data_IF_108902404693
#
_entry.id   IF_108902404693
#
_cell.length_a   1.000
_cell.length_b   1.000
_cell.length_c   1.000
_cell.angle_alpha   90.00
_cell.angle_beta   90.00
_cell.angle_gamma   90.00
#
_symmetry.space_group_name_H-M   'P 1'
#
loop_
_entity.id
_entity.type
_entity.pdbx_description
1 polymer ?
#
# COMPACT_ATOMS: atom_id res chain seq x y z
N UNK A 1 9.16 44.41 13.26
CA UNK A 1 8.90 44.99 14.55
C UNK A 1 7.86 43.57 15.56
N UNK A 2 8.36 43.44 16.86
CA UNK A 2 7.45 42.69 17.49
C UNK A 2 6.63 43.18 18.78
N UNK A 3 5.66 43.32 18.54
CA UNK A 3 4.26 43.51 19.52
C UNK A 3 4.13 42.22 20.46
N UNK A 4 4.45 43.11 21.93
CA UNK A 4 4.33 42.02 23.52
C UNK A 4 2.89 42.40 24.00
N UNK A 5 2.55 43.32 23.36
CA UNK A 5 1.07 44.38 24.09
C UNK A 5 -0.42 43.60 23.75
N UNK A 6 0.00 42.54 22.86
CA UNK A 6 -1.20 41.86 22.04
C UNK A 6 -1.58 40.94 22.99
N UNK A 7 -2.60 39.78 22.87
CA UNK A 7 -2.76 39.15 23.13
C UNK A 7 -2.18 37.66 23.06
N UNK A 8 -1.74 37.72 21.19
CA UNK A 8 -0.72 36.91 21.33
C UNK A 8 1.04 37.77 20.79
N UNK A 9 2.18 37.18 20.62
CA UNK A 9 3.10 37.45 19.88
C UNK A 9 2.58 37.95 18.46
N UNK A 10 3.11 39.72 18.31
CA UNK A 10 2.59 39.87 16.55
C UNK A 10 4.13 40.52 16.11
N UNK A 11 4.07 39.83 14.85
CA UNK A 11 5.43 39.79 14.61
C UNK A 11 5.95 40.52 13.24
N UNK A 12 6.01 41.53 12.75
CA UNK A 12 6.11 42.11 11.37
C UNK A 12 7.68 41.24 10.64
N UNK A 13 7.57 40.95 9.48
CA UNK A 13 8.36 40.83 8.86
C UNK A 13 8.40 41.52 7.20
N UNK A 14 9.66 42.11 7.25
CA UNK A 14 9.97 42.64 6.04
C UNK A 14 11.05 42.10 5.31
N UNK A 15 10.67 42.14 3.83
CA UNK A 15 11.69 41.70 3.00
C UNK A 15 12.21 42.54 1.71
N UNK A 16 13.66 42.95 1.90
CA UNK A 16 13.94 43.54 0.37
C UNK A 16 14.71 42.80 -0.42
N UNK A 17 14.70 43.24 -1.98
CA UNK A 17 15.76 42.74 -2.86
C UNK A 17 16.44 43.67 -2.97
N UNK A 18 17.60 43.24 -2.50
CA UNK A 18 19.29 44.27 -2.67
C UNK A 18 19.46 44.71 -4.11
N UNK A 19 18.90 43.96 -5.26
CA UNK A 19 19.12 43.93 -6.05
C UNK A 19 18.49 43.74 -7.76
N UNK A 20 17.60 44.94 -7.14
CA UNK A 20 16.39 44.67 -8.50
C UNK A 20 16.43 43.66 -9.76
N UNK A 21 15.87 42.82 -10.45
CA UNK A 21 15.85 42.23 -11.18
C UNK A 21 15.37 42.36 -11.99
N UNK A 22 14.89 43.41 -12.36
CA UNK A 22 13.72 43.89 -13.59
C UNK A 22 14.34 43.66 -15.38
N UNK A 23 13.73 42.04 -15.05
CA UNK A 23 14.02 40.90 -16.49
C UNK A 23 12.32 40.72 -16.75
N UNK A 24 11.66 40.64 -17.71
CA UNK A 24 10.20 40.03 -18.72
C UNK A 24 10.39 38.70 -17.85
N UNK A 25 9.70 37.97 -17.30
CA UNK A 25 9.62 37.06 -17.62
C UNK A 25 10.64 36.18 -16.43
N UNK A 26 11.67 36.99 -15.37
CA UNK A 26 12.41 36.58 -14.38
C UNK A 26 11.96 36.92 -13.31
N UNK A 27 12.20 36.49 -12.16
CA UNK A 27 10.98 36.73 -10.91
C UNK A 27 10.08 37.05 -10.80
N UNK A 28 9.44 38.68 -9.97
CA UNK A 28 8.16 38.89 -10.31
C UNK A 28 8.01 40.01 -11.03
N UNK A 29 8.51 40.13 -12.11
CA UNK A 29 8.57 40.89 -13.29
C UNK A 29 7.71 40.54 -14.37
N UNK A 30 6.76 41.52 -14.78
CA UNK A 30 5.45 41.45 -15.65
C UNK A 30 5.04 42.64 -16.42
N UNK A 31 4.61 42.49 -17.63
CA UNK A 31 4.47 43.41 -18.79
C UNK A 31 2.60 43.72 -18.60
N UNK A 32 2.38 44.97 -18.22
CA UNK A 32 1.31 45.68 -17.71
C UNK A 32 0.57 45.47 -19.28
N UNK A 33 -0.68 45.84 -19.55
CA UNK A 33 -1.38 45.89 -20.85
C UNK A 33 -1.04 47.17 -21.84
N UNK A 34 -0.24 48.22 -22.02
CA UNK A 34 0.80 49.21 -21.85
C UNK A 34 2.36 48.60 -22.33
N UNK A 35 2.85 47.44 -22.20
CA UNK A 35 3.98 46.92 -22.20
C UNK A 35 5.04 47.31 -21.59
N UNK A 36 4.64 48.27 -20.45
CA UNK A 36 5.73 48.31 -19.41
C UNK A 36 6.04 47.53 -18.50
N UNK A 37 7.18 47.05 -18.03
CA UNK A 37 7.84 46.59 -17.09
C UNK A 37 7.11 46.51 -15.74
N UNK A 38 6.35 45.77 -14.88
CA UNK A 38 6.63 46.05 -13.07
C UNK A 38 6.51 44.95 -12.65
N UNK A 39 6.87 45.22 -11.48
CA UNK A 39 7.14 44.11 -10.24
C UNK A 39 6.22 43.94 -9.37
N UNK A 40 5.22 42.78 -9.35
CA UNK A 40 4.43 42.08 -8.16
C UNK A 40 4.50 42.05 -7.47
N UNK A 41 3.90 43.38 -6.58
CA UNK A 41 4.32 43.42 -4.84
C UNK A 41 3.34 42.65 -3.72
N UNK A 42 2.42 41.77 -4.26
CA UNK A 42 1.92 40.81 -3.98
C UNK A 42 2.31 39.79 -3.73
N UNK A 43 2.23 39.25 -2.95
CA UNK A 43 2.98 37.61 -2.72
C UNK A 43 1.61 36.51 -2.74
N UNK A 44 2.32 35.62 -3.24
CA UNK A 44 1.32 34.25 -3.41
C UNK A 44 0.29 33.84 -2.05
N UNK A 45 -0.51 33.80 -1.53
CA UNK A 45 -1.54 33.32 -0.77
C UNK A 45 -0.68 32.30 0.25
N UNK A 46 -0.03 31.03 -0.68
CA UNK A 46 0.40 29.87 -0.49
C UNK A 46 1.58 29.82 0.01
N UNK A 47 2.67 30.82 -0.64
CA UNK A 47 3.79 31.53 -0.47
C UNK A 47 3.88 31.98 1.24
N UNK A 48 3.00 32.94 1.34
CA UNK A 48 3.22 33.29 2.62
C UNK A 48 2.93 32.45 3.79
N UNK A 49 2.21 31.63 3.26
CA UNK A 49 1.50 30.30 4.40
C UNK A 49 2.51 29.20 4.52
N UNK A 50 3.15 29.24 3.42
CA UNK A 50 4.42 28.54 3.42
C UNK A 50 5.62 28.79 4.15
N UNK A 51 5.68 30.02 4.24
CA UNK A 51 6.75 31.59 5.11
C UNK A 51 6.46 30.88 6.38
N UNK A 52 4.84 31.45 6.46
CA UNK A 52 4.74 30.97 8.32
C UNK A 52 4.77 29.44 8.88
N UNK A 53 4.31 28.48 8.02
CA UNK A 53 4.44 27.31 8.33
C UNK A 53 6.04 26.88 9.17
N UNK A 54 7.25 27.60 8.26
CA UNK A 54 8.77 27.36 7.87
C UNK A 54 8.90 28.02 9.61
N UNK A 55 8.43 29.57 9.56
CA UNK A 55 8.86 30.44 10.84
C UNK A 55 8.18 29.71 11.87
N UNK A 56 7.12 28.93 12.33
CA UNK A 56 6.70 28.68 13.35
C UNK A 56 7.13 26.90 13.59
N UNK A 57 7.77 26.32 12.52
CA UNK A 57 7.82 24.94 12.70
C UNK A 57 9.99 25.20 13.45
N UNK A 58 10.25 26.67 12.87
CA UNK A 58 11.32 26.57 13.73
C UNK A 58 11.40 27.31 15.05
N UNK A 59 10.32 28.05 15.11
CA UNK A 59 10.24 28.71 16.77
C UNK A 59 10.12 27.74 17.54
N UNK A 60 8.89 26.91 17.08
CA UNK A 60 8.49 25.63 17.94
C UNK A 60 9.50 24.72 18.37
N UNK A 61 10.92 24.64 17.86
CA UNK A 61 12.12 23.45 17.40
C UNK A 61 11.73 22.06 18.19
N UNK A 62 10.46 22.03 17.48
CA UNK A 62 9.73 20.12 17.63
C UNK A 62 10.31 19.22 16.90
N UNK A 63 11.78 19.15 16.49
CA UNK A 63 12.54 17.89 15.20
C UNK A 63 12.10 17.07 16.19
N UNK A 64 12.45 16.59 17.55
CA UNK A 64 12.48 15.38 18.78
C UNK A 64 10.95 15.33 19.03
N UNK A 65 10.14 15.82 18.83
CA UNK A 65 8.69 15.43 18.83
C UNK A 65 7.94 14.63 17.75
N UNK A 66 8.39 15.58 16.13
CA UNK A 66 8.06 15.50 15.52
C UNK A 66 8.83 14.16 14.62
N UNK A 67 9.94 13.69 15.20
CA UNK A 67 10.60 12.35 14.70
C UNK A 67 10.27 11.60 15.63
N UNK A 68 9.44 11.50 17.09
CA UNK A 68 8.72 10.67 18.05
C UNK A 68 7.59 9.76 17.07
N UNK A 69 7.03 10.95 16.67
CA UNK A 69 5.35 10.76 15.90
C UNK A 69 5.90 10.08 14.87
N UNK A 70 6.70 10.26 14.05
CA UNK A 70 6.93 9.49 12.65
C UNK A 70 7.92 8.01 12.93
N UNK A 71 8.62 7.64 14.19
CA UNK A 71 8.97 6.77 15.04
C UNK A 71 8.23 6.05 15.42
N UNK A 72 7.01 6.35 16.20
CA UNK A 72 5.82 5.22 16.63
C UNK A 72 5.21 4.97 15.06
N UNK A 73 4.88 5.77 14.28
CA UNK A 73 4.33 5.35 13.40
C UNK A 73 4.91 4.26 12.36
N UNK A 74 5.89 4.35 11.90
CA UNK A 74 7.09 3.60 10.88
C UNK A 74 7.65 2.75 11.40
N UNK A 75 8.26 3.06 12.82
CA UNK A 75 9.22 1.62 13.32
C UNK A 75 8.24 0.53 14.11
N UNK A 76 7.42 1.77 15.30
CA UNK A 76 6.83 0.15 16.11
C UNK A 76 5.41 -0.24 15.68
N UNK A 77 4.71 0.82 15.10
CA UNK A 77 3.49 0.29 14.27
C UNK A 77 3.69 -0.14 12.98
N UNK A 78 4.03 0.16 12.20
CA UNK A 78 4.24 -0.47 10.80
C UNK A 78 5.47 -1.15 10.79
N UNK A 79 6.45 -1.18 11.02
CA UNK A 79 7.81 -2.15 11.32
C UNK A 79 6.88 -3.44 12.03
N UNK A 80 6.81 -3.29 13.30
CA UNK A 80 6.85 -4.40 14.26
C UNK A 80 5.25 -5.60 13.21
N UNK A 81 4.59 -4.43 12.52
CA UNK A 81 3.08 -5.31 11.83
C UNK A 81 3.87 -5.86 10.61
N UNK A 82 4.80 -5.41 10.14
CA UNK A 82 5.37 -6.02 9.16
C UNK A 82 5.76 -7.52 9.32
N UNK A 83 6.77 -7.56 10.40
CA UNK A 83 6.84 -9.18 11.20
C UNK A 83 5.81 -10.13 11.47
N UNK A 84 4.75 -9.55 11.36
CA UNK A 84 3.66 -10.65 11.64
C UNK A 84 2.48 -10.84 11.01
N UNK A 85 2.21 -11.90 10.74
CA UNK A 85 1.14 -12.44 9.27
C UNK A 85 -0.08 -12.39 10.16
N UNK A 86 -0.80 -11.90 9.26
CA UNK A 86 -2.37 -11.74 9.20
C UNK A 86 -3.30 -12.81 9.30
N UNK A 87 -2.82 -13.57 8.13
CA UNK A 87 -3.41 -14.51 8.16
C UNK A 87 -3.25 -15.93 8.96
N UNK A 88 -2.06 -15.90 9.96
CA UNK A 88 -1.94 -17.18 10.51
C UNK A 88 -2.59 -16.41 12.17
N UNK A 89 -2.92 -15.58 12.26
CA UNK A 89 -3.56 -14.86 13.71
C UNK A 89 -4.89 -15.33 14.16
N UNK A 90 -4.88 -15.90 14.65
CA UNK A 90 -6.24 -16.48 15.10
C UNK A 90 -7.65 -15.87 14.82
N UNK A 91 -7.40 -14.48 15.39
CA UNK A 91 -8.58 -13.57 15.75
C UNK A 91 -8.45 -12.19 14.27
N UNK A 92 -7.58 -12.64 14.02
CA UNK A 92 -7.49 -11.97 12.18
C UNK A 92 -8.03 -12.56 11.30
N UNK A 93 -7.66 -13.81 11.37
CA UNK A 93 -8.05 -14.25 10.24
C UNK A 93 -9.08 -14.39 9.35
N UNK A 94 -10.29 -14.53 10.37
CA UNK A 94 -11.30 -14.48 9.77
C UNK A 94 -12.12 -12.78 9.21
N UNK A 95 -11.78 -11.97 9.92
CA UNK A 95 -11.80 -10.58 9.35
C UNK A 95 -10.81 -10.66 7.89
N UNK A 96 -9.83 -11.13 7.87
CA UNK A 96 -8.91 -10.83 6.92
C UNK A 96 -9.40 -11.56 5.64
N UNK A 97 -10.04 -12.74 5.83
CA UNK A 97 -10.66 -14.00 4.67
C UNK A 97 -11.96 -12.86 4.49
N UNK A 98 -12.68 -12.29 5.17
CA UNK A 98 -13.87 -11.14 4.72
C UNK A 98 -13.45 -10.13 3.83
N UNK A 99 -12.17 -9.65 4.61
CA UNK A 99 -11.55 -8.22 3.61
C UNK A 99 -11.76 -8.80 2.35
N UNK A 100 -11.18 -9.93 1.62
CA UNK A 100 -10.67 -10.62 0.50
C UNK A 100 -11.49 -11.01 -0.61
N UNK A 101 -12.75 -10.93 0.25
CA UNK A 101 -14.17 -11.45 -0.33
C UNK A 101 -14.80 -9.96 -1.16
N UNK A 102 -14.26 -8.66 -0.32
CA UNK A 102 -14.93 -7.76 -0.79
C UNK A 102 -13.84 -6.79 -1.43
N UNK A 103 -12.77 -7.29 -1.91
CA UNK A 103 -11.49 -6.42 -2.68
C UNK A 103 -12.01 -6.73 -3.89
N UNK A 104 -11.97 -5.46 -4.52
CA UNK A 104 -11.83 -5.28 -5.99
C UNK A 104 -11.50 -6.41 -6.61
N UNK A 105 -11.71 -6.87 -7.73
CA UNK A 105 -10.79 -7.90 -8.40
C UNK A 105 -10.03 -7.41 -8.90
N UNK A 106 -9.40 -6.65 -9.81
CA UNK A 106 -8.17 -6.33 -9.84
C UNK A 106 -7.07 -5.69 -8.91
N UNK A 107 -6.59 -7.04 -8.62
CA UNK A 107 -4.98 -6.71 -7.42
C UNK A 107 -4.27 -5.38 -7.69
N UNK A 108 -4.07 -4.57 -9.05
CA UNK A 108 -3.39 -3.92 -9.13
C UNK A 108 -4.20 -2.27 -8.23
N UNK A 109 -5.25 -2.43 -8.53
CA UNK A 109 -6.06 -1.52 -7.80
C UNK A 109 -6.20 -1.68 -5.99
N UNK A 110 -5.28 -2.29 -5.21
CA UNK A 110 -5.61 -2.63 -3.96
C UNK A 110 -4.36 -1.84 -3.26
N UNK A 111 -4.80 -0.44 -3.47
CA UNK A 111 -4.24 0.39 -2.33
C UNK A 111 -5.47 1.50 -2.08
N UNK A 112 -4.89 1.42 -0.72
CA UNK A 112 -5.53 2.13 0.61
C UNK A 112 -6.58 3.48 -0.08
N UNK A 113 -5.50 4.33 -0.91
CA UNK A 113 -6.09 5.64 -1.19
C UNK A 113 -6.62 5.06 -2.54
N UNK A 114 -6.90 4.08 -2.73
CA UNK A 114 -7.14 4.34 -4.72
C UNK A 114 -8.71 4.40 -4.87
N UNK A 115 -9.38 4.71 -5.96
CA UNK A 115 -10.83 5.13 -5.94
C UNK A 115 -11.60 3.95 -5.65
N UNK A 116 -11.06 2.83 -6.33
CA UNK A 116 -11.68 1.42 -6.34
C UNK A 116 -11.96 0.73 -4.66
N UNK A 117 -11.24 1.19 -3.97
CA UNK A 117 -11.18 1.12 -2.20
C UNK A 117 -12.37 1.72 -1.74
N UNK A 118 -13.08 2.60 -2.38
CA UNK A 118 -13.62 3.27 -2.01
C UNK A 118 -15.36 2.52 -0.95
N UNK A 119 -15.16 1.21 -1.19
CA UNK A 119 -16.36 0.09 -0.93
C UNK A 119 -16.21 -0.47 0.13
N UNK A 120 -14.77 -0.98 0.09
CA UNK A 120 -14.23 -1.83 1.05
C UNK A 120 -13.20 -1.08 2.03
N UNK A 121 -12.60 -0.08 2.17
CA UNK A 121 -11.77 0.93 2.54
C UNK A 121 -12.43 0.74 4.41
N UNK A 122 -13.30 1.12 4.52
CA UNK A 122 -13.54 0.69 5.64
C UNK A 122 -13.81 -0.89 6.37
N UNK A 123 -13.44 -1.84 5.89
CA UNK A 123 -13.07 -3.08 5.92
C UNK A 123 -11.71 -3.33 6.37
N UNK A 124 -11.01 -2.51 5.24
CA UNK A 124 -9.56 -2.32 5.83
C UNK A 124 -9.06 -1.36 7.06
N UNK A 125 -10.34 -0.91 7.67
CA UNK A 125 -10.01 0.44 8.77
C UNK A 125 -10.22 -0.50 9.67
N UNK A 126 -11.18 -1.64 9.88
CA UNK A 126 -11.85 -2.59 10.80
C UNK A 126 -10.52 -3.22 11.44
N UNK A 127 -10.46 -3.87 10.21
CA UNK A 127 -9.14 -4.63 10.61
C UNK A 127 -7.75 -4.19 10.47
N UNK A 128 -7.44 -2.51 10.43
CA UNK A 128 -6.15 -1.94 11.20
C UNK A 128 -6.62 -1.35 12.68
N UNK A 129 -7.69 -1.67 12.68
CA UNK A 129 -8.50 -0.70 14.32
C UNK A 129 -7.67 -2.05 14.99
N UNK A 130 -8.43 -3.80 14.62
CA UNK A 130 -8.52 -4.51 15.23
C UNK A 130 -6.93 -4.97 15.57
N UNK A 131 -6.09 -4.98 14.76
CA UNK A 131 -4.43 -4.86 14.92
C UNK A 131 -3.92 -3.73 15.79
N UNK A 132 -4.31 -2.45 15.85
CA UNK A 132 -3.43 -1.44 16.77
C UNK A 132 -4.55 -2.29 17.90
N UNK A 133 -5.68 -2.33 18.48
CA UNK A 133 -5.89 -2.47 19.81
C UNK A 133 -5.28 -3.97 20.48
N UNK A 134 -5.24 -5.02 19.41
CA UNK A 134 -4.41 -6.58 20.09
C UNK A 134 -3.12 -6.14 20.17
N UNK A 135 -2.47 -5.27 19.26
CA UNK A 135 -0.56 -5.17 19.39
C UNK A 135 -0.03 -4.32 19.63
N UNK A 136 -0.76 -3.05 19.57
CA UNK A 136 0.06 -1.78 19.54
C UNK A 136 -0.84 -0.35 20.14
N UNK A 137 -1.60 -1.42 21.50
CA UNK A 137 -2.66 -0.06 21.50
C UNK A 137 -2.16 1.38 22.67
N UNK A 138 -0.61 0.94 23.52
CA UNK A 138 0.03 1.59 24.20
C UNK A 138 0.55 2.38 22.82
N UNK A 139 1.30 1.49 22.17
CA UNK A 139 1.99 3.18 21.02
C UNK A 139 0.64 3.99 20.59
N UNK A 140 -0.31 3.74 20.22
CA UNK A 140 -1.23 4.21 19.64
C UNK A 140 -2.06 5.35 20.65
N UNK A 141 -2.00 4.84 22.27
CA UNK A 141 -2.66 5.88 23.04
C UNK A 141 -0.90 6.87 23.37
N UNK A 142 -0.35 6.64 23.23
CA UNK A 142 1.45 7.01 23.22
C UNK A 142 1.18 8.25 21.84
N UNK A 143 0.90 8.08 20.91
CA UNK A 143 0.43 8.59 19.49
C UNK A 143 0.16 10.10 19.30
N UNK A 144 -1.28 9.45 20.53
CA UNK A 144 -2.52 10.04 20.34
C UNK A 144 -2.11 11.53 21.11
N UNK A 145 -1.39 10.78 22.63
CA UNK A 145 -1.07 12.20 23.58
C UNK A 145 -0.38 12.93 22.78
N UNK A 146 0.68 12.49 22.01
CA UNK A 146 1.50 13.28 21.45
C UNK A 146 1.09 14.64 20.23
N UNK A 147 0.19 13.49 19.63
CA UNK A 147 -0.77 14.32 18.52
C UNK A 147 -1.52 15.66 19.30
N UNK A 148 -2.22 14.92 20.24
CA UNK A 148 -3.38 16.17 21.16
C UNK A 148 -2.36 17.56 21.55
N UNK A 149 -1.06 17.20 22.24
CA UNK A 149 0.03 18.54 22.83
C UNK A 149 0.41 19.09 21.63
N UNK A 150 0.74 18.53 20.03
CA UNK A 150 1.25 19.28 19.37
C UNK A 150 0.32 20.26 18.18
N UNK A 151 -1.05 19.55 18.06
CA UNK A 151 -2.12 20.32 17.96
C UNK A 151 -2.17 21.35 18.49
N UNK A 152 -2.48 21.29 19.63
CA UNK A 152 -3.19 22.31 20.58
C UNK A 152 -2.11 23.67 20.55
N UNK A 153 -0.34 23.35 20.27
CA UNK A 153 0.85 23.91 20.21
C UNK A 153 0.91 24.80 19.09
N UNK A 154 0.23 23.58 17.97
CA UNK A 154 -0.23 24.80 16.50
C UNK A 154 -0.94 25.45 16.93
N UNK A 155 -2.29 25.33 17.09
CA UNK A 155 -3.21 26.14 17.27
C UNK A 155 -2.63 27.77 18.41
N UNK A 156 -2.01 27.67 19.07
CA UNK A 156 -1.53 28.94 19.80
C UNK A 156 -0.30 29.35 18.93
N UNK A 157 0.43 28.82 17.96
CA UNK A 157 1.45 29.22 17.53
C UNK A 157 0.29 30.20 15.90
N UNK A 158 -0.74 30.01 15.90
CA UNK A 158 -1.54 30.73 14.61
C UNK A 158 -2.74 31.82 14.98
N UNK A 159 -2.37 31.30 16.41
CA UNK A 159 -3.73 32.30 17.17
C UNK A 159 -4.71 31.96 17.18
N UNK A 160 -4.81 30.67 17.68
CA UNK A 160 -5.94 30.11 18.13
C UNK A 160 -6.77 29.44 16.48
N UNK A 161 -6.27 29.18 15.20
CA UNK A 161 -6.60 28.58 14.66
C UNK A 161 -6.49 27.22 14.38
N UNK A 162 -8.31 26.42 14.28
CA UNK A 162 -8.49 25.61 14.31
C UNK A 162 -7.43 24.81 13.34
N UNK A 163 -6.88 23.58 13.58
CA UNK A 163 -5.98 22.85 12.54
C UNK A 163 -6.29 21.52 12.58
N UNK A 164 -5.91 20.38 11.99
CA UNK A 164 -6.02 19.32 11.25
C UNK A 164 -5.19 18.34 11.66
N UNK A 165 -4.24 18.97 12.47
CA UNK A 165 -2.95 18.11 12.39
C UNK A 165 -2.99 16.81 13.23
N UNK A 166 -3.84 16.50 14.03
CA UNK A 166 -4.07 15.13 14.50
C UNK A 166 -4.61 14.08 13.77
N UNK A 167 -5.42 14.27 13.10
CA UNK A 167 -6.52 13.80 12.08
C UNK A 167 -5.50 13.50 10.75
N UNK A 168 -5.02 14.59 10.64
CA UNK A 168 -4.04 14.34 9.46
C UNK A 168 -3.07 13.22 9.64
N UNK A 169 -2.41 13.02 10.52
CA UNK A 169 -1.42 12.21 11.38
C UNK A 169 -2.22 10.65 11.53
N UNK A 170 -2.87 10.93 11.77
CA UNK A 170 -4.56 9.40 12.09
C UNK A 170 -4.33 9.13 10.98
N UNK A 171 -4.97 9.70 9.31
CA UNK A 171 -5.21 9.18 8.17
C UNK A 171 -3.88 8.76 8.24
N UNK A 172 -2.93 9.22 7.96
CA UNK A 172 -1.51 8.35 7.86
C UNK A 172 -1.01 7.20 8.14
N UNK A 173 -1.31 7.06 9.38
CA UNK A 173 -1.20 5.74 10.14
C UNK A 173 -2.04 4.70 9.51
N UNK A 174 -3.31 5.26 9.36
CA UNK A 174 -4.21 4.14 8.94
C UNK A 174 -4.09 3.46 7.41
N UNK A 175 -4.22 4.66 6.02
CA UNK A 175 -3.15 4.83 5.35
C UNK A 175 -2.03 3.44 5.16
N UNK A 176 -0.96 3.83 5.90
CA UNK A 176 0.34 3.17 5.68
C UNK A 176 -0.44 1.87 6.17
N UNK A 177 -0.89 1.70 7.38
CA UNK A 177 -1.36 0.48 8.20
C UNK A 177 -2.38 -0.69 6.86
N UNK A 178 -3.26 -0.02 6.40
CA UNK A 178 -4.14 -0.29 5.13
C UNK A 178 -3.26 -0.37 4.44
N UNK A 179 -2.05 -0.18 3.87
CA UNK A 179 -1.77 -0.81 2.57
C UNK A 179 -0.50 -1.87 3.22
N UNK A 180 -0.30 -1.89 4.03
CA UNK A 180 0.36 -3.15 4.78
C UNK A 180 0.05 -4.55 4.82
N UNK A 181 -1.29 -4.00 5.40
CA UNK A 181 -2.72 -5.22 5.35
C UNK A 181 -2.58 -5.82 3.50
N UNK A 182 -3.42 -4.28 2.59
CA UNK A 182 -3.35 -4.59 1.13
C UNK A 182 -2.06 -5.81 0.85
N UNK A 183 -1.09 -5.11 1.31
CA UNK A 183 0.12 -5.92 0.71
C UNK A 183 -0.12 -7.35 1.17
N UNK A 184 -0.17 -7.95 2.21
CA UNK A 184 -0.10 -8.85 2.79
C UNK A 184 -1.56 -10.16 1.84
N UNK A 185 -2.63 -9.49 1.87
CA UNK A 185 -3.38 -9.69 1.33
C UNK A 185 -3.28 -9.92 -0.41
N UNK A 186 -2.30 -9.42 -1.16
CA UNK A 186 -1.55 -9.55 -2.22
C UNK A 186 -0.48 -10.72 -2.17
N UNK A 187 0.12 -10.73 -1.56
CA UNK A 187 0.77 -11.84 -1.23
C UNK A 187 0.09 -13.18 -1.01
N UNK A 188 -0.55 -13.08 -0.03
CA UNK A 188 -1.92 -14.25 0.34
C UNK A 188 -2.37 -15.11 -1.13
N UNK A 189 -3.21 -14.02 -2.18
CA UNK A 189 -3.63 -14.36 -3.42
C UNK A 189 -2.68 -15.23 -4.35
N UNK A 190 -1.17 -14.58 -4.39
CA UNK A 190 -0.26 -15.10 -5.07
C UNK A 190 -0.06 -16.60 -5.22
N UNK A 191 0.43 -16.53 -3.68
CA UNK A 191 0.64 -17.74 -3.17
C UNK A 191 -0.34 -19.11 -3.75
N UNK A 192 -1.51 -18.68 -2.78
CA UNK A 192 -3.06 -19.25 -3.42
C UNK A 192 -3.20 -19.81 -4.80
N UNK A 193 -2.14 -18.62 -6.26
CA UNK A 193 -2.95 -18.72 -7.47
C UNK A 193 -1.61 -19.74 -7.32
N UNK A 194 -0.48 -19.89 -7.22
CA UNK A 194 0.80 -20.24 -7.58
C UNK A 194 0.56 -21.83 -7.59
N UNK A 195 -0.30 -22.25 -5.98
CA UNK A 195 -0.49 -23.56 -5.76
C UNK A 195 -1.54 -23.86 -6.67
N UNK A 196 -2.68 -23.52 -7.05
CA UNK A 196 -3.28 -24.23 -8.19
C UNK A 196 -3.03 -24.31 -9.45
N UNK A 197 -2.01 -23.42 -9.99
CA UNK A 197 -1.09 -23.47 -10.99
C UNK A 197 -0.32 -25.04 -10.93
N UNK A 198 1.19 -24.87 -9.87
CA UNK A 198 1.43 -26.27 -9.62
C UNK A 198 0.76 -27.47 -9.65
N UNK A 199 -0.43 -27.58 -9.11
CA UNK A 199 -1.43 -28.51 -8.81
C UNK A 199 -2.06 -29.04 -10.16
N UNK A 200 -2.08 -27.83 -11.06
CA UNK A 200 -2.63 -28.46 -12.53
C UNK A 200 -1.70 -28.68 -13.53
N UNK A 201 -0.55 -28.43 -13.25
CA UNK A 201 0.70 -29.05 -14.36
C UNK A 201 0.92 -30.31 -13.30
N UNK A 202 0.78 -30.82 -12.34
CA UNK A 202 0.89 -32.21 -11.91
C UNK A 202 -0.36 -32.94 -12.44
N UNK A 203 -1.25 -32.61 -12.60
CA UNK A 203 -2.57 -33.24 -13.27
C UNK A 203 -2.64 -33.50 -14.49
N UNK A 204 -1.69 -32.44 -15.23
CA UNK A 204 -1.63 -33.22 -16.60
C UNK A 204 -0.50 -34.06 -16.67
N UNK A 205 1.10 -33.92 -15.88
CA UNK A 205 1.97 -34.38 -16.50
C UNK A 205 1.47 -35.68 -16.14
N UNK A 206 0.69 -36.12 -14.67
CA UNK A 206 0.23 -37.22 -14.85
C UNK A 206 -1.18 -38.23 -15.57
N UNK A 207 -1.89 -37.04 -16.07
CA UNK A 207 -2.68 -37.41 -17.53
C UNK A 207 -1.78 -37.99 -18.42
N UNK A 208 -1.00 -37.43 -18.61
CA UNK A 208 0.46 -37.49 -19.88
C UNK A 208 0.69 -39.11 -19.69
N UNK A 209 1.40 -39.61 -18.59
CA UNK A 209 1.70 -40.91 -17.93
C UNK A 209 1.07 -41.70 -18.47
N UNK A 210 -0.16 -41.80 -17.69
CA UNK A 210 -1.64 -42.34 -17.98
C UNK A 210 -1.66 -42.90 -19.42
N UNK A 211 -1.75 -41.49 -19.89
CA UNK A 211 -1.81 -41.89 -21.39
C UNK A 211 -0.36 -42.93 -22.03
N UNK A 212 0.53 -42.78 -21.91
CA UNK A 212 1.59 -43.46 -22.35
C UNK A 212 1.45 -44.54 -22.17
N UNK A 213 1.15 -45.16 -20.67
CA UNK A 213 0.87 -46.44 -20.09
C UNK A 213 -0.21 -46.89 -20.69
N UNK A 214 -1.48 -46.46 -20.97
CA UNK A 214 -2.74 -47.16 -21.65
C UNK A 214 -1.86 -47.69 -23.20
N UNK A 215 -1.59 -46.70 -23.99
CA UNK A 215 -0.96 -46.90 -25.14
C UNK A 215 -0.20 -47.91 -25.67
N UNK A 216 1.01 -48.29 -24.61
CA UNK A 216 1.76 -49.09 -24.13
C UNK A 216 0.85 -50.42 -24.14
N UNK A 217 0.27 -50.48 -23.08
CA UNK A 217 -0.31 -52.05 -22.68
C UNK A 217 -1.45 -51.99 -23.90
N UNK A 218 -2.07 -51.42 -24.56
CA UNK A 218 -3.00 -51.51 -25.83
C UNK A 218 -1.91 -52.25 -27.13
N UNK A 219 -0.52 -51.73 -27.04
CA UNK A 219 0.19 -52.51 -27.98
C UNK A 219 0.78 -53.51 -27.85
N UNK A 220 1.03 -53.79 -26.32
CA UNK A 220 1.30 -55.54 -26.07
C UNK A 220 0.09 -56.23 -26.02
N UNK A 221 -0.83 -55.79 -25.18
CA UNK A 221 -2.29 -56.73 -26.17
C UNK A 221 -2.97 -56.79 -27.62
N UNK A 222 -2.11 -56.21 -28.14
CA UNK A 222 -2.19 -56.31 -29.48
C UNK A 222 -1.15 -57.06 -29.93
N UNK A 223 -0.46 -57.10 -29.84
CA UNK A 223 0.95 -58.03 -30.09
C UNK A 223 1.06 -59.47 -29.94
N UNK A 224 0.49 -59.69 -28.71
CA UNK A 224 0.28 -60.96 -27.75
C UNK A 224 -1.14 -61.69 -28.79
N UNK A 225 -2.53 -60.90 -29.04
CA UNK A 225 -2.72 -61.16 -30.21
C UNK A 225 -2.47 -61.67 -31.45
N UNK A 226 -1.82 -60.81 -32.20
CA UNK A 226 -1.23 -61.05 -33.19
C UNK A 226 -0.15 -62.20 -33.22
N UNK A 227 0.57 -62.46 -32.35
CA UNK A 227 1.47 -63.47 -32.03
C UNK A 227 0.78 -64.91 -31.69
N UNK A 228 -0.63 -65.13 -31.05
CA UNK A 228 -1.67 -65.97 -30.70
C UNK A 228 -1.87 -66.42 -31.99
N UNK A 229 -2.51 -65.71 -32.96
CA UNK A 229 -3.35 -65.63 -33.87
C UNK A 229 -1.89 -66.43 -35.42
N UNK A 230 -0.99 -65.54 -35.46
CA UNK A 230 0.37 -66.36 -35.63
C UNK A 230 0.54 -67.65 -35.50
N UNK A 231 0.74 -68.24 -34.58
CA UNK A 231 0.87 -69.92 -34.13
C UNK A 231 -0.16 -70.89 -34.12
N UNK A 232 -1.63 -69.64 -34.61
CA UNK A 232 -2.47 -71.08 -35.07
C UNK A 232 -2.35 -71.31 -35.99
N UNK A 233 -2.38 -70.02 -37.36
CA UNK A 233 -2.10 -70.18 -38.39
C UNK A 233 -1.17 -71.34 -39.31
N UNK A 234 0.11 -71.11 -38.29
CA UNK A 234 1.22 -71.79 -38.19
C UNK A 234 0.92 -73.71 -38.48
N UNK A 235 0.31 -73.67 -37.06
CA UNK A 235 -0.31 -75.14 -36.70
C UNK A 235 -1.30 -75.55 -37.88
N UNK A 236 -2.30 -74.67 -38.32
CA UNK A 236 -2.80 -75.44 -39.56
C UNK A 236 -2.14 -75.80 -40.83
N UNK A 237 -1.34 -74.58 -40.88
CA UNK A 237 -0.17 -75.35 -41.77
C UNK A 237 0.62 -76.52 -41.46
N UNK A 238 0.81 -76.93 -40.80
CA UNK A 238 1.70 -77.56 -40.11
C UNK A 238 1.11 -78.65 -40.22
N UNK A 239 -0.85 -78.29 -40.17
CA UNK A 239 -1.56 -79.85 -40.46
C UNK A 239 -2.14 -80.01 -42.06
N UNK A 240 -1.80 -79.29 -42.40
CA UNK A 240 -2.42 -79.42 -44.09
C UNK A 240 -0.96 -79.89 -44.75
N UNK A 241 0.05 -79.60 -44.56
CA UNK A 241 1.30 -80.16 -45.11
C UNK A 241 1.81 -81.67 -44.50
N UNK A 242 1.22 -82.61 -43.62
CA UNK A 242 1.36 -83.60 -43.61
C UNK A 242 2.48 -84.32 -42.64
N UNK A 243 2.44 -84.23 -41.35
CA UNK A 243 3.34 -84.76 -40.46
C UNK A 243 1.97 -85.03 -39.22
#
# INVERSE_FOLDING_TARGET
AIHRNTDNFHVHIAMVEPYPMHQVGKGRCRLNGEGEIYQRGKFKASSIQSAKSKFVNALLNEQVETQRVNEIIRENIIGEKGKRKISEDRDLRLPFMQLLRELPNEQSKWNYNDKAMNESRYKVDELSETIIKKYFIREYEELNSLLDIQQQRYENAYGGESNNYKENKIKDLYSRLGNSVLKEAREYKNIEGKSKTQRRKSNTAWNSVLQGLKRSMRKDIQSAKNQAAYEALRKQEDREAGI
#
